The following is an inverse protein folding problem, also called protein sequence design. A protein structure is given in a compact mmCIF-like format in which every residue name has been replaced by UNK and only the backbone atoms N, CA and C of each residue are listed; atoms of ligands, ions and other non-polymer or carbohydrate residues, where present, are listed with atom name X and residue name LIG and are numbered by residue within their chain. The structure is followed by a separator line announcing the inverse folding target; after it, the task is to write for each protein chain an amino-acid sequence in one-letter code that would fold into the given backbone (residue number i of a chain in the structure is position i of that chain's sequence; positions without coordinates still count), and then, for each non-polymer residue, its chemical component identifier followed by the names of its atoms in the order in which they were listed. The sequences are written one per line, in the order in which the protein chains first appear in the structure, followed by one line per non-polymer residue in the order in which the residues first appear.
data_IF_035111663650
#
_entry.id   IF_035111663650
#
_cell.length_a   1.000
_cell.length_b   1.000
_cell.length_c   1.000
_cell.angle_alpha   90.00
_cell.angle_beta   90.00
_cell.angle_gamma   90.00
#
_symmetry.space_group_name_H-M   'P 1'
#
loop_
_entity.id
_entity.type
_entity.pdbx_description
1 polymer ?
#
# COMPACT_ATOMS: atom_id res chain seq x y z
N UNK A 1 -10.99 3.95 30.54
CA UNK A 1 -10.32 5.16 30.56
C UNK A 1 -9.62 6.15 29.46
N UNK A 2 -10.55 7.13 28.96
CA UNK A 2 -9.87 8.05 27.90
C UNK A 2 -8.15 8.32 28.45
N UNK A 3 -7.62 7.94 27.54
CA UNK A 3 -6.34 9.16 27.78
C UNK A 3 -6.13 10.06 26.98
N UNK A 4 -6.44 11.44 26.85
CA UNK A 4 -6.54 12.88 26.72
C UNK A 4 -4.73 13.08 26.84
N UNK A 5 -4.13 12.54 25.66
CA UNK A 5 -2.74 13.27 25.34
C UNK A 5 -2.83 14.53 25.69
N UNK A 6 -2.70 15.19 26.30
CA UNK A 6 -2.29 16.45 26.24
C UNK A 6 -1.23 17.43 25.75
N UNK A 7 -2.00 17.52 24.25
CA UNK A 7 -0.56 18.38 23.54
C UNK A 7 0.11 19.23 23.72
N UNK A 8 1.35 19.79 24.31
CA UNK A 8 2.24 20.84 24.44
C UNK A 8 1.77 21.88 23.23
N UNK A 9 1.60 23.22 24.15
CA UNK A 9 1.34 24.43 23.46
C UNK A 9 2.78 24.89 22.78
N UNK A 10 3.13 23.92 21.38
CA UNK A 10 3.81 24.58 20.87
C UNK A 10 4.43 23.32 19.54
N UNK A 11 3.24 22.89 19.21
CA UNK A 11 3.42 22.16 18.00
C UNK A 11 3.80 22.59 16.85
N UNK A 12 4.15 22.51 15.81
CA UNK A 12 4.74 22.68 14.25
C UNK A 12 3.88 22.17 13.61
N UNK A 13 2.80 22.82 12.99
CA UNK A 13 2.02 21.88 11.88
C UNK A 13 2.58 21.79 10.77
N UNK A 14 2.29 20.34 10.99
CA UNK A 14 2.55 19.63 9.55
C UNK A 14 1.90 20.04 7.98
N UNK A 15 2.83 20.84 7.10
CA UNK A 15 2.10 20.76 6.08
C UNK A 15 2.38 19.74 4.93
N UNK A 16 1.20 18.92 4.96
CA UNK A 16 1.18 18.03 3.75
C UNK A 16 0.28 18.15 2.50
N UNK A 17 1.51 17.45 1.20
CA UNK A 17 0.83 17.88 0.29
C UNK A 17 0.20 15.95 -0.44
N UNK A 18 -0.49 15.90 -0.74
CA UNK A 18 -1.24 14.50 -1.20
C UNK A 18 -1.40 14.68 -2.68
N UNK A 19 -0.56 14.05 -3.59
CA UNK A 19 -0.27 13.99 -5.05
C UNK A 19 -1.41 13.48 -5.38
N UNK A 20 -2.19 13.52 -6.19
CA UNK A 20 -3.63 12.56 -6.64
C UNK A 20 -4.86 12.57 -5.62
N UNK A 21 -4.72 13.40 -4.80
CA UNK A 21 -5.59 13.93 -3.89
C UNK A 21 -7.66 13.47 -3.92
N UNK A 22 -8.11 13.46 -5.37
CA UNK A 22 -8.98 13.11 -5.79
C UNK A 22 -8.91 11.60 -6.18
N UNK A 23 -8.34 11.18 -6.31
CA UNK A 23 -8.13 9.66 -6.53
C UNK A 23 -8.52 8.69 -5.67
N UNK A 24 -8.35 7.53 -6.13
CA UNK A 24 -9.01 6.30 -5.03
C UNK A 24 -8.23 6.27 -3.61
N UNK A 25 -7.19 6.42 -3.84
CA UNK A 25 -6.25 6.26 -2.44
C UNK A 25 -5.79 7.92 -2.04
N UNK A 26 -5.76 8.58 -2.50
CA UNK A 26 -5.36 9.83 -2.49
C UNK A 26 -6.70 10.75 -1.56
N UNK A 27 -8.30 10.22 -2.15
CA UNK A 27 -8.94 11.08 -1.26
C UNK A 27 -9.64 10.00 -0.09
N UNK A 28 -9.06 8.89 0.05
CA UNK A 28 -9.29 7.82 1.50
C UNK A 28 -8.10 8.76 2.60
N UNK A 29 -6.51 8.84 1.62
CA UNK A 29 -5.55 9.42 3.04
C UNK A 29 -6.21 11.35 3.32
N UNK A 30 -6.71 11.94 1.94
CA UNK A 30 -7.06 13.52 2.52
C UNK A 30 -8.09 13.08 3.37
N UNK A 31 -9.32 12.38 3.81
CA UNK A 31 -9.99 12.33 4.19
C UNK A 31 -9.43 12.30 5.32
N UNK A 32 -9.02 11.22 6.10
CA UNK A 32 -7.65 10.78 7.62
C UNK A 32 -7.28 12.06 8.08
N UNK A 33 -6.83 13.05 6.98
CA UNK A 33 -5.43 13.75 7.09
C UNK A 33 -6.29 14.64 7.57
N UNK A 34 -7.33 15.61 6.89
CA UNK A 34 -8.35 16.54 7.04
C UNK A 34 -8.80 17.05 8.32
N UNK A 35 -8.74 15.64 9.32
CA UNK A 35 -9.84 16.03 10.43
C UNK A 35 -8.03 15.67 11.92
N UNK A 36 -7.81 15.64 10.92
CA UNK A 36 -6.65 14.99 12.00
C UNK A 36 -5.34 16.32 12.44
N UNK A 37 -5.59 16.12 13.95
CA UNK A 37 -4.29 17.39 14.54
C UNK A 37 -3.38 17.93 14.27
N UNK A 38 -2.73 19.16 13.97
CA UNK A 38 -1.74 19.56 13.87
C UNK A 38 -0.70 18.76 12.15
N UNK A 39 -1.95 18.86 11.53
CA UNK A 39 -1.70 19.00 9.73
C UNK A 39 -2.33 20.17 9.15
N UNK A 40 -1.84 20.43 8.02
CA UNK A 40 -2.29 21.44 7.52
C UNK A 40 -2.43 20.48 5.96
N UNK A 41 -3.32 20.12 4.89
CA UNK A 41 -3.65 19.77 3.84
C UNK A 41 -3.51 20.81 2.98
N UNK A 42 -2.79 19.82 1.84
CA UNK A 42 -2.61 20.38 0.33
C UNK A 42 -3.15 19.30 -0.35
N UNK A 43 -3.80 19.43 -1.33
CA UNK A 43 -4.20 18.29 -2.31
C UNK A 43 -3.79 18.59 -3.46
N UNK A 44 -3.32 17.84 -4.49
CA UNK A 44 -3.27 17.96 -5.93
C UNK A 44 -3.74 17.15 -6.77
N UNK A 45 -3.87 17.92 -8.63
CA UNK A 45 -4.63 16.81 -9.34
C UNK A 45 -4.50 17.99 -10.75
N UNK A 46 -4.83 17.26 -11.70
CA UNK A 46 -5.11 17.46 -12.96
C UNK A 46 -5.65 18.28 -13.15
N UNK A 47 -7.20 17.96 -13.03
CA UNK A 47 -8.47 18.38 -13.29
C UNK A 47 -8.80 19.34 -12.21
N UNK A 48 -8.90 20.24 -12.65
CA UNK A 48 -9.09 22.08 -11.26
C UNK A 48 -10.49 21.89 -11.15
N UNK A 49 -11.45 21.05 -11.62
CA UNK A 49 -12.69 21.11 -11.47
C UNK A 49 -13.20 19.76 -10.35
N UNK A 50 -12.76 18.37 -10.67
CA UNK A 50 -12.27 17.45 -9.98
C UNK A 50 -11.34 17.71 -8.45
N UNK A 51 -10.71 18.66 -8.51
CA UNK A 51 -9.73 19.29 -7.45
C UNK A 51 -10.98 20.12 -6.52
N UNK A 52 -11.24 21.07 -7.26
CA UNK A 52 -12.13 21.92 -6.49
C UNK A 52 -12.97 21.48 -5.82
N UNK A 53 -13.89 20.79 -6.33
CA UNK A 53 -15.06 19.89 -5.80
C UNK A 53 -14.65 18.98 -4.57
N UNK A 54 -13.35 18.43 -4.43
CA UNK A 54 -13.23 17.65 -3.56
C UNK A 54 -12.43 18.54 -2.41
N UNK A 55 -11.61 20.18 -2.45
CA UNK A 55 -11.35 20.50 -1.78
C UNK A 55 -12.79 21.35 -0.83
N UNK A 56 -13.66 21.33 -1.52
CA UNK A 56 -14.62 22.22 -1.14
C UNK A 56 -15.77 21.00 -0.39
N UNK A 57 -15.40 19.65 -0.56
CA UNK A 57 -15.77 18.19 -0.06
C UNK A 57 -15.28 17.90 1.62
N UNK A 58 -13.78 18.74 1.69
CA UNK A 58 -12.98 18.15 2.93
C UNK A 58 -13.02 19.30 3.48
N UNK A 59 -13.24 20.73 3.17
CA UNK A 59 -13.54 22.10 3.72
C UNK A 59 -14.78 21.59 4.87
N UNK A 60 -15.97 20.81 3.76
CA UNK A 60 -17.30 21.16 5.21
C UNK A 60 -16.99 19.59 5.87
N UNK A 61 -15.44 19.10 5.64
CA UNK A 61 -15.85 18.04 7.56
C UNK A 61 -14.86 18.78 7.82
N UNK A 62 -14.02 19.53 8.29
CA UNK A 62 -13.62 20.17 8.88
C UNK A 62 -13.12 21.17 9.18
N UNK A 63 -12.54 22.53 9.99
CA UNK A 63 -11.86 23.38 9.92
C UNK A 63 -10.55 23.93 9.62
N UNK A 64 -10.09 22.52 9.65
CA UNK A 64 -8.61 22.57 9.36
C UNK A 64 -8.21 23.11 7.66
N UNK A 65 -7.17 23.90 7.84
CA UNK A 65 -6.62 24.53 6.26
C UNK A 65 -6.47 23.38 5.46
N UNK A 66 -7.40 23.55 4.59
CA UNK A 66 -7.75 22.49 3.31
C UNK A 66 -6.65 23.57 1.60
N UNK A 67 -5.75 23.22 0.85
CA UNK A 67 -5.94 24.13 0.05
C UNK A 67 -5.60 22.98 -1.72
N UNK A 68 -6.02 23.54 -2.76
CA UNK A 68 -5.64 23.06 -3.93
C UNK A 68 -4.89 23.19 -4.75
N UNK A 69 -3.77 22.47 -5.17
CA UNK A 69 -2.92 22.93 -6.35
C UNK A 69 -3.31 22.53 -7.49
N UNK A 70 -3.62 22.80 -8.53
CA UNK A 70 -4.00 22.24 -9.87
C UNK A 70 -2.35 22.34 -10.73
N UNK A 71 -1.76 21.27 -10.76
CA UNK A 71 -0.91 21.38 -11.94
C UNK A 71 -0.15 19.64 -12.22
N UNK A 72 0.85 19.26 -12.67
CA UNK A 72 1.28 17.90 -13.22
C UNK A 72 2.34 17.86 -11.99
N UNK A 73 2.25 16.78 -10.84
CA UNK A 73 3.60 16.69 -10.09
C UNK A 73 4.61 16.28 -10.96
N UNK A 74 4.94 15.85 -12.17
CA UNK A 74 5.97 15.18 -12.64
C UNK A 74 6.41 16.15 -13.52
N UNK A 75 6.09 17.00 -13.64
CA UNK A 75 6.76 18.40 -13.93
C UNK A 75 7.88 19.54 -13.56
N UNK A 76 8.93 19.53 -14.37
CA UNK A 76 10.15 20.36 -13.89
C UNK A 76 9.99 21.07 -13.19
N UNK A 77 8.93 22.07 -13.01
CA UNK A 77 8.16 22.69 -11.81
C UNK A 77 7.96 22.42 -10.22
N UNK A 78 7.89 21.61 -10.42
CA UNK A 78 7.48 20.96 -8.89
C UNK A 78 8.13 21.22 -7.69
N UNK A 79 9.64 21.22 -8.09
CA UNK A 79 10.28 21.69 -6.93
C UNK A 79 9.75 23.28 -6.40
N UNK A 80 9.71 23.96 -6.99
CA UNK A 80 9.38 25.38 -6.82
C UNK A 80 7.91 25.37 -6.30
N UNK A 81 6.99 24.98 -6.84
CA UNK A 81 5.98 25.02 -6.29
C UNK A 81 5.81 24.55 -4.38
N UNK A 82 6.40 23.03 -4.11
CA UNK A 82 6.74 22.96 -2.97
C UNK A 82 7.64 23.68 -1.74
N UNK A 83 8.19 24.35 -2.48
CA UNK A 83 8.86 25.55 -1.31
C UNK A 83 7.89 26.89 -1.59
N UNK A 84 7.54 27.08 -2.55
CA UNK A 84 6.63 28.20 -2.41
C UNK A 84 5.00 28.31 -1.54
N UNK A 85 4.91 26.64 -1.33
CA UNK A 85 3.47 26.12 -0.36
C UNK A 85 4.02 26.14 0.79
N UNK A 86 5.36 25.79 0.81
CA UNK A 86 5.78 25.61 2.50
C UNK A 86 5.27 24.08 2.59
N UNK A 87 5.94 22.80 1.32
CA UNK A 87 5.13 21.82 2.31
C UNK A 87 6.66 21.40 2.48
N UNK A 88 6.36 20.32 3.36
CA UNK A 88 7.10 19.58 4.87
C UNK A 88 6.97 17.90 4.23
N UNK A 89 5.99 17.60 3.77
CA UNK A 89 5.63 16.53 3.56
C UNK A 89 4.94 16.17 2.14
N UNK A 90 5.35 15.20 1.67
CA UNK A 90 4.07 14.88 0.36
C UNK A 90 3.93 13.44 0.19
N UNK A 91 3.12 12.39 0.08
CA UNK A 91 2.24 11.37 0.02
C UNK A 91 1.70 11.22 -1.71
N UNK A 92 2.62 10.77 -2.04
CA UNK A 92 2.52 10.47 -3.55
C UNK A 92 1.41 9.00 -3.90
N UNK A 93 -0.08 9.24 -4.35
CA UNK A 93 -0.97 8.55 -4.27
C UNK A 93 -1.46 8.17 -5.60
N UNK A 94 -0.40 8.87 -6.66
CA UNK A 94 -0.77 9.13 -8.10
C UNK A 94 -0.02 8.03 -8.92
N UNK A 95 -0.63 6.43 -9.19
CA UNK A 95 -0.35 5.77 -10.09
C UNK A 95 -1.01 5.82 -11.32
N UNK A 96 -0.71 4.55 -12.11
CA UNK A 96 0.45 3.49 -12.10
C UNK A 96 1.67 3.70 -11.86
N UNK A 97 2.06 3.06 -10.82
CA UNK A 97 3.87 2.91 -10.73
C UNK A 97 4.60 2.21 -11.40
N UNK A 98 4.01 1.35 -12.09
CA UNK A 98 4.26 0.56 -13.47
C UNK A 98 5.24 1.14 -14.21
N UNK A 99 6.72 1.35 -14.76
CA UNK A 99 7.34 2.13 -15.65
C UNK A 99 6.90 4.06 -15.46
N UNK A 100 6.28 4.40 -13.81
CA UNK A 100 6.96 5.67 -13.54
C UNK A 100 8.41 6.09 -13.29
N UNK A 101 8.85 7.02 -13.35
CA UNK A 101 10.02 7.85 -13.19
C UNK A 101 9.82 7.85 -11.69
N UNK A 102 11.01 8.65 -10.94
CA UNK A 102 10.95 9.60 -9.85
C UNK A 102 10.95 10.57 -10.28
N UNK A 103 10.17 11.16 -10.43
CA UNK A 103 10.26 12.90 -10.80
C UNK A 103 9.61 13.43 -9.59
N UNK A 104 8.67 12.69 -9.07
CA UNK A 104 7.91 13.56 -7.59
C UNK A 104 8.93 13.15 -6.76
N UNK A 105 9.92 12.41 -6.73
CA UNK A 105 10.54 12.10 -5.24
C UNK A 105 11.82 12.77 -5.53
N UNK A 106 12.40 12.73 -6.96
CA UNK A 106 13.64 13.79 -7.00
C UNK A 106 12.97 15.07 -6.93
N UNK A 107 12.23 15.70 -7.47
CA UNK A 107 11.28 17.43 -6.83
C UNK A 107 11.56 17.80 -5.62
N UNK A 108 10.87 16.30 -4.69
CA UNK A 108 10.83 16.46 -3.31
C UNK A 108 12.33 16.72 -2.74
N UNK A 109 13.40 15.74 -3.12
CA UNK A 109 14.38 15.92 -2.82
C UNK A 109 15.45 17.63 -3.10
N UNK A 110 14.83 17.64 -4.12
CA UNK A 110 15.69 19.23 -4.50
C UNK A 110 14.62 20.42 -4.02
N UNK A 111 13.64 20.12 -3.17
CA UNK A 111 12.97 21.28 -2.36
C UNK A 111 13.41 21.23 -1.09
N UNK A 112 13.89 20.06 -0.31
CA UNK A 112 14.34 19.42 0.82
C UNK A 112 13.09 19.15 1.65
N UNK A 113 12.33 18.23 1.10
CA UNK A 113 10.69 17.77 1.64
C UNK A 113 10.76 16.25 1.49
N UNK A 114 10.30 16.08 2.42
CA UNK A 114 10.62 14.29 2.79
C UNK A 114 9.14 13.77 2.03
N UNK A 115 9.14 12.83 1.58
CA UNK A 115 7.70 11.97 0.69
C UNK A 115 7.56 10.90 1.07
N UNK A 116 6.53 10.28 0.90
CA UNK A 116 6.39 8.82 0.63
C UNK A 116 5.66 8.63 -0.35
N UNK A 117 5.22 7.58 -0.78
CA UNK A 117 4.54 6.49 -2.28
C UNK A 117 3.47 5.28 -1.84
N UNK A 118 2.27 5.25 -2.40
CA UNK A 118 1.79 4.11 -1.58
C UNK A 118 2.27 2.88 -3.32
N UNK A 119 2.97 3.37 -3.51
CA UNK A 119 3.58 2.01 -4.83
C UNK A 119 3.37 0.10 -4.35
N UNK A 120 2.75 -0.42 -4.81
CA UNK A 120 2.70 -1.53 -4.93
C UNK A 120 3.92 -2.28 -5.52
N UNK A 121 4.21 -1.70 -6.70
CA UNK A 121 5.49 -2.02 -7.79
C UNK A 121 6.73 -2.30 -7.34
N UNK A 122 7.18 -3.50 -6.87
CA UNK A 122 8.57 -4.04 -6.60
C UNK A 122 9.54 -3.47 -7.90
N UNK A 123 9.84 -3.33 -8.50
CA UNK A 123 10.24 -2.47 -9.44
C UNK A 123 11.06 -1.18 -9.15
N UNK A 124 9.69 -0.33 -8.96
CA UNK A 124 9.87 0.90 -8.39
C UNK A 124 10.17 1.02 -6.71
N UNK A 125 9.91 0.35 -5.98
CA UNK A 125 10.03 0.30 -4.53
C UNK A 125 11.14 0.03 -4.16
N UNK A 126 11.53 -1.14 -4.75
CA UNK A 126 12.71 -1.50 -4.29
C UNK A 126 14.40 -1.07 -5.01
N UNK A 127 13.47 -0.21 -6.21
CA UNK A 127 14.83 0.55 -7.36
C UNK A 127 14.95 2.33 -6.79
N UNK A 128 14.20 2.18 -5.77
CA UNK A 128 14.02 3.70 -4.99
C UNK A 128 15.70 4.30 -4.47
N UNK A 129 16.50 3.41 -3.75
CA UNK A 129 17.80 3.45 -3.58
C UNK A 129 18.66 4.48 -4.39
N UNK A 130 18.30 4.36 -5.56
CA UNK A 130 19.11 5.11 -6.91
C UNK A 130 19.37 6.59 -6.24
N UNK A 131 18.19 7.09 -5.26
CA UNK A 131 18.43 8.30 -4.34
C UNK A 131 18.76 8.11 -3.87
N UNK A 132 19.41 7.26 -3.15
CA UNK A 132 20.12 7.47 -1.18
C UNK A 132 20.88 8.43 -1.01
N UNK A 133 21.79 8.35 -1.76
CA UNK A 133 23.06 9.39 -1.85
C UNK A 133 22.57 10.98 -2.04
N UNK A 134 21.52 11.44 -3.03
CA UNK A 134 20.85 12.86 -2.96
C UNK A 134 20.20 13.26 -1.81
N UNK A 135 18.92 11.63 -1.30
CA UNK A 135 18.50 12.28 -0.70
C UNK A 135 18.75 12.54 1.16
N UNK A 136 19.89 11.35 1.51
CA UNK A 136 21.20 11.86 2.54
C UNK A 136 21.93 13.13 2.58
N UNK A 137 22.32 13.78 1.49
CA UNK A 137 22.63 14.99 1.02
C UNK A 137 21.96 16.32 1.13
N UNK A 138 20.44 15.78 0.92
CA UNK A 138 19.67 16.80 0.68
C UNK A 138 19.12 16.57 2.53
N UNK A 139 19.30 15.77 3.07
CA UNK A 139 18.68 15.80 5.03
C UNK A 139 17.73 15.40 4.60
N UNK A 140 16.79 14.48 3.53
CA UNK A 140 15.33 14.11 3.68
C UNK A 140 14.83 12.95 3.31
N UNK A 141 14.23 12.03 4.05
CA UNK A 141 13.53 10.81 3.84
C UNK A 141 12.69 11.00 2.56
N UNK A 142 13.04 9.62 1.99
CA UNK A 142 12.52 9.56 0.45
C UNK A 142 11.75 7.47 1.13
N UNK A 143 10.31 7.40 1.03
CA UNK A 143 9.93 6.20 1.83
C UNK A 143 9.34 5.51 0.53
N UNK A 144 9.52 4.64 -0.27
CA UNK A 144 8.51 3.59 -1.03
C UNK A 144 7.84 2.94 -0.66
N UNK A 145 6.46 2.86 -1.35
CA UNK A 145 5.76 1.55 -0.87
C UNK A 145 5.48 1.61 0.77
N UNK A 146 4.97 2.91 1.09
CA UNK A 146 3.74 3.26 2.12
C UNK A 146 2.45 2.71 2.29
N UNK A 147 2.45 1.45 2.11
CA UNK A 147 0.73 0.82 1.99
C UNK A 147 0.85 -0.24 2.88
N UNK A 148 -0.12 -1.59 2.10
CA UNK A 148 -0.12 -2.57 2.96
C UNK A 148 1.09 -3.14 2.41
N UNK A 149 1.78 -3.64 0.97
CA UNK A 149 2.97 -3.99 1.18
C UNK A 149 3.94 -2.94 0.57
N UNK A 150 5.36 -2.81 0.78
CA UNK A 150 6.00 -3.56 2.15
C UNK A 150 5.77 -3.21 3.73
N UNK A 151 4.92 -1.85 3.82
CA UNK A 151 5.07 -1.38 5.04
C UNK A 151 4.06 -2.02 6.23
N UNK A 152 2.69 -2.00 6.05
CA UNK A 152 1.76 -2.97 6.44
C UNK A 152 2.38 -4.36 6.74
N UNK A 153 2.64 -5.25 6.00
CA UNK A 153 3.12 -6.65 5.84
C UNK A 153 4.50 -6.54 7.09
N UNK A 154 5.41 -5.74 6.63
CA UNK A 154 6.73 -5.73 7.83
C UNK A 154 6.26 -5.20 9.06
N UNK A 155 5.77 -4.34 9.08
CA UNK A 155 5.24 -3.85 10.51
C UNK A 155 4.80 -4.95 11.29
N UNK A 156 3.71 -5.85 11.03
CA UNK A 156 3.42 -7.25 11.26
C UNK A 156 4.08 -8.22 11.71
N UNK A 157 5.16 -8.24 10.53
CA UNK A 157 5.94 -9.55 10.72
C UNK A 157 6.76 -9.15 11.51
N UNK A 158 7.49 -8.02 11.87
CA UNK A 158 8.30 -7.31 13.01
C UNK A 158 7.60 -7.32 14.70
N UNK A 159 6.26 -6.97 14.56
CA UNK A 159 5.71 -7.39 16.02
C UNK A 159 5.44 -8.56 16.86
N UNK A 160 5.78 -9.18 15.70
CA UNK A 160 5.50 -10.90 16.28
C UNK A 160 7.13 -11.60 16.12
N UNK A 161 7.86 -11.12 14.95
CA UNK A 161 9.42 -11.68 15.05
C UNK A 161 9.67 -12.84 16.05
N UNK A 162 9.57 -11.74 17.27
CA UNK A 162 10.81 -12.49 18.82
C UNK A 162 10.33 -13.78 18.82
N UNK A 163 8.88 -14.07 18.48
CA UNK A 163 8.56 -15.32 19.14
C UNK A 163 9.40 -16.60 18.12
N UNK A 164 9.77 -16.12 17.06
CA UNK A 164 10.70 -16.79 16.11
C UNK A 164 12.21 -17.22 16.23
N UNK A 165 12.50 -18.27 16.58
CA UNK A 165 14.64 -18.08 16.56
C UNK A 165 14.78 -18.41 14.97
N UNK A 166 13.93 -19.13 14.20
CA UNK A 166 14.03 -19.06 12.85
C UNK A 166 12.55 -18.97 12.00
N UNK A 167 12.36 -18.06 10.80
CA UNK A 167 11.37 -18.10 9.91
C UNK A 167 11.86 -19.29 8.71
N UNK A 168 10.92 -19.34 8.48
CA UNK A 168 11.32 -20.83 7.41
C UNK A 168 10.81 -20.23 5.74
N UNK A 169 8.90 -20.39 6.11
CA UNK A 169 8.28 -19.28 5.67
C UNK A 169 7.56 -17.99 4.97
N UNK A 170 6.97 -17.78 4.65
CA UNK A 170 5.82 -16.46 4.25
C UNK A 170 5.07 -16.49 3.01
N UNK A 171 3.87 -16.94 3.59
CA UNK A 171 3.25 -16.85 2.62
C UNK A 171 1.75 -15.61 2.87
N UNK A 172 1.57 -14.40 1.94
CA UNK A 172 1.07 -13.51 2.21
C UNK A 172 0.10 -12.96 0.94
N UNK A 173 -0.81 -11.87 1.03
CA UNK A 173 -1.66 -11.81 0.05
C UNK A 173 -2.62 -11.07 0.09
N UNK A 174 -3.54 -10.50 -0.45
CA UNK A 174 -4.68 -9.66 -0.56
C UNK A 174 -5.55 -10.10 -1.19
N UNK A 175 -6.96 -10.39 -0.23
CA UNK A 175 -8.39 -10.34 -1.22
C UNK A 175 -9.17 -9.27 -1.02
N UNK A 176 -9.41 -8.82 -2.22
CA UNK A 176 -10.29 -7.40 -2.26
C UNK A 176 -11.74 -7.84 -2.66
N UNK A 177 -12.66 -6.64 -2.15
CA UNK A 177 -13.91 -7.00 -2.40
C UNK A 177 -14.52 -7.03 -3.72
N UNK A 178 -15.68 -6.80 -4.13
CA UNK A 178 -16.01 -6.84 -6.09
C UNK A 178 -15.92 -5.51 -6.31
N UNK A 179 -15.87 -4.80 -5.57
CA UNK A 179 -15.59 -3.06 -6.17
C UNK A 179 -14.27 -2.89 -6.97
N UNK A 180 -14.90 -2.75 -8.30
CA UNK A 180 -13.87 -2.51 -9.27
C UNK A 180 -12.44 -1.39 -8.47
N UNK A 181 -11.56 -1.71 -8.52
CA UNK A 181 -10.44 -0.59 -8.17
C UNK A 181 -10.45 0.19 -9.19
N UNK A 182 -9.74 1.64 -8.95
CA UNK A 182 -9.49 2.59 -9.85
C UNK A 182 -8.81 1.98 -11.46
N UNK A 183 -8.64 2.69 -12.32
CA UNK A 183 -8.16 2.48 -13.95
C UNK A 183 -6.94 2.06 -13.48
N UNK A 184 -6.02 3.01 -12.57
CA UNK A 184 -4.63 2.75 -12.46
C UNK A 184 -4.01 1.86 -11.99
N UNK A 185 -5.00 1.42 -10.48
CA UNK A 185 -4.53 -0.49 -9.98
C UNK A 185 -4.94 -1.35 -11.48
N UNK A 186 -6.32 -1.08 -12.18
CA UNK A 186 -6.47 -2.61 -13.36
C UNK A 186 -4.96 -2.01 -13.81
N UNK A 187 -4.65 -1.40 -14.29
CA UNK A 187 -3.69 -1.02 -15.27
C UNK A 187 -2.05 -1.65 -14.77
N UNK A 188 -1.96 -1.84 -13.57
CA UNK A 188 -0.74 -1.93 -12.43
C UNK A 188 -0.75 -3.37 -12.24
N UNK A 189 -2.38 -3.74 -12.22
CA UNK A 189 -2.66 -5.37 -11.97
C UNK A 189 -2.18 -6.07 -13.43
N UNK A 190 -2.48 -5.55 -14.56
CA UNK A 190 -2.36 -6.41 -15.61
C UNK A 190 -1.02 -6.21 -16.51
N UNK A 191 -0.15 -5.69 -15.73
CA UNK A 191 1.04 -4.82 -16.51
C UNK A 191 1.65 -6.67 -16.51
N UNK A 192 1.86 -6.90 -15.66
CA UNK A 192 2.34 -8.60 -15.32
C UNK A 192 1.74 -9.50 -15.44
N UNK A 193 0.58 -9.76 -15.44
CA UNK A 193 -0.44 -10.61 -15.97
C UNK A 193 0.07 -11.75 -17.23
N UNK A 194 0.21 -13.02 -16.90
CA UNK A 194 0.85 -13.86 -18.29
C UNK A 194 2.51 -13.85 -17.90
N UNK A 195 2.70 -12.61 -17.15
CA UNK A 195 4.33 -12.45 -17.51
C UNK A 195 5.38 -13.51 -16.49
N UNK A 196 6.18 -13.51 -16.30
CA UNK A 196 7.49 -13.83 -15.39
C UNK A 196 7.60 -13.30 -14.47
N UNK A 197 7.08 -13.65 -13.31
CA UNK A 197 7.82 -13.25 -11.59
C UNK A 197 8.47 -13.79 -11.09
N UNK A 198 9.52 -13.32 -10.12
CA UNK A 198 10.12 -14.66 -9.19
C UNK A 198 9.78 -14.45 -8.15
N UNK A 199 10.01 -16.07 -7.27
CA UNK A 199 9.68 -16.46 -6.33
C UNK A 199 10.45 -16.51 -5.59
N UNK A 200 10.68 -17.05 -4.50
CA UNK A 200 11.95 -17.63 -3.38
C UNK A 200 11.14 -19.14 -3.40
N UNK A 201 11.32 -20.50 -3.07
CA UNK A 201 10.82 -21.59 -2.73
C UNK A 201 11.97 -21.99 -2.73
N UNK A 202 12.18 -22.72 -1.06
CA UNK A 202 13.08 -23.37 -0.43
C UNK A 202 14.88 -22.81 -0.75
N UNK A 203 15.20 -21.81 -0.61
CA UNK A 203 16.09 -20.61 -1.32
C UNK A 203 16.53 -20.84 -2.17
N UNK A 204 15.61 -21.04 -3.38
CA UNK A 204 16.00 -20.67 -4.30
C UNK A 204 14.92 -20.15 -5.20
N UNK A 205 15.50 -19.31 -5.99
CA UNK A 205 14.75 -18.48 -6.89
C UNK A 205 14.02 -19.18 -8.33
N UNK A 206 12.88 -19.19 -8.20
CA UNK A 206 11.62 -20.05 -9.01
C UNK A 206 11.23 -19.03 -10.28
N UNK A 207 10.76 -18.79 -11.19
CA UNK A 207 10.19 -18.15 -12.03
C UNK A 207 8.06 -18.54 -12.40
N UNK A 208 7.16 -17.91 -11.63
CA UNK A 208 6.10 -18.37 -11.67
C UNK A 208 5.27 -17.00 -12.84
N UNK A 209 4.05 -17.44 -13.39
CA UNK A 209 3.33 -16.94 -14.36
C UNK A 209 2.59 -15.95 -13.36
N UNK A 210 2.45 -14.91 -13.27
CA UNK A 210 1.47 -13.56 -12.71
C UNK A 210 -0.04 -14.30 -13.19
N UNK A 211 -0.92 -13.88 -12.47
CA UNK A 211 -2.33 -14.39 -12.36
C UNK A 211 -2.47 -16.05 -12.45
N UNK A 212 -1.69 -16.55 -12.42
CA UNK A 212 -1.50 -17.82 -13.12
C UNK A 212 -1.40 -19.15 -11.40
N UNK A 213 -1.42 -20.10 -11.33
CA UNK A 213 -1.68 -20.99 -9.87
C UNK A 213 -2.44 -20.71 -9.10
N UNK A 214 -3.75 -20.85 -9.64
CA UNK A 214 -5.18 -20.57 -8.86
C UNK A 214 -5.09 -21.29 -7.45
N UNK A 215 -4.70 -20.14 -5.95
CA UNK A 215 -5.29 -21.05 -5.17
C UNK A 215 -6.74 -20.90 -4.62
N UNK A 216 -7.44 -21.79 -3.87
CA UNK A 216 -8.47 -22.05 -3.06
C UNK A 216 -8.14 -21.51 -1.44
N UNK A 217 -8.74 -20.78 -1.37
CA UNK A 217 -8.72 -19.80 0.38
C UNK A 217 -9.47 -19.63 1.06
N UNK A 218 -9.55 -20.90 2.07
CA UNK A 218 -10.57 -20.44 3.22
C UNK A 218 -10.35 -19.23 4.20
N UNK A 219 -11.17 -18.19 4.27
CA UNK A 219 -10.63 -16.75 5.12
C UNK A 219 -11.48 -17.02 5.94
N UNK A 220 -11.91 -16.36 7.19
CA UNK A 220 -12.40 -16.38 8.22
C UNK A 220 -13.61 -14.96 7.41
N UNK A 221 -14.57 -14.70 7.91
CA UNK A 221 -15.85 -13.92 7.09
C UNK A 221 -15.67 -13.59 5.92
N UNK A 222 -15.07 -14.03 5.21
CA UNK A 222 -15.00 -13.56 3.66
C UNK A 222 -15.45 -14.54 3.08
N UNK A 223 -15.23 -16.28 3.91
CA UNK A 223 -15.57 -17.38 2.86
C UNK A 223 -14.45 -18.47 1.75
N UNK A 224 -14.84 -18.91 0.82
CA UNK A 224 -13.79 -19.12 0.22
C UNK A 224 -12.96 -18.36 -1.08
N UNK A 225 -11.89 -17.87 -1.14
CA UNK A 225 -11.32 -16.65 -1.96
C UNK A 225 -10.49 -17.61 -3.16
N UNK A 226 -10.75 -17.08 -4.22
CA UNK A 226 -9.77 -17.72 -5.48
C UNK A 226 -8.46 -16.40 -5.37
N UNK A 227 -7.36 -17.04 -5.49
CA UNK A 227 -5.92 -15.98 -5.70
C UNK A 227 -5.09 -16.48 -6.30
N UNK A 228 -4.69 -15.53 -7.02
CA UNK A 228 -3.42 -16.14 -8.01
C UNK A 228 -2.18 -15.38 -7.40
N UNK A 229 -1.02 -15.85 -7.93
CA UNK A 229 0.31 -15.40 -7.54
C UNK A 229 0.29 -14.05 -8.10
N UNK A 230 1.14 -12.97 -7.71
CA UNK A 230 1.25 -11.34 -8.42
C UNK A 230 2.52 -10.61 -7.42
N UNK A 231 3.15 -9.87 -8.32
CA UNK A 231 4.32 -9.91 -7.78
C UNK A 231 4.29 -8.39 -7.66
N UNK A 232 5.51 -7.82 -5.45
CA UNK A 232 5.40 -7.33 -4.71
C UNK A 232 6.50 -7.01 -4.34
N UNK A 233 6.88 -5.87 -3.67
CA UNK A 233 8.23 -5.51 -3.24
C UNK A 233 8.55 -6.70 -1.79
N UNK A 234 7.94 -7.02 -1.38
CA UNK A 234 8.34 -8.17 -0.35
C UNK A 234 8.93 -9.45 -0.76
N UNK A 235 9.07 -9.77 -1.87
CA UNK A 235 9.44 -10.83 -2.72
C UNK A 235 11.07 -10.63 -2.30
N UNK A 236 11.46 -9.24 -2.44
CA UNK A 236 12.99 -8.98 -2.11
C UNK A 236 13.35 -8.58 -1.10
N UNK A 237 12.26 -7.94 -0.06
CA UNK A 237 12.39 -7.65 1.12
C UNK A 237 12.87 -8.14 2.25
N UNK A 238 11.79 -9.42 2.28
CA UNK A 238 11.62 -10.49 3.30
C UNK A 238 12.64 -11.47 3.24
N UNK A 239 13.34 -11.61 2.20
CA UNK A 239 14.89 -12.47 1.74
C UNK A 239 15.65 -11.89 2.65
N UNK A 240 16.33 -10.67 2.86
CA UNK A 240 17.30 -10.43 3.65
C UNK A 240 16.46 -9.66 4.63
N UNK A 241 15.30 -9.21 5.04
CA UNK A 241 15.06 -8.81 6.41
C UNK A 241 14.77 -10.12 7.33
N UNK A 242 14.06 -11.07 7.04
CA UNK A 242 13.45 -12.10 8.16
C UNK A 242 14.73 -14.04 7.73
N UNK A 243 15.38 -13.41 6.97
CA UNK A 243 15.96 -14.73 6.56
C UNK A 243 15.01 -15.59 5.87
N UNK A 244 13.93 -15.78 5.67
CA UNK A 244 13.06 -16.69 5.49
C UNK A 244 13.37 -17.22 3.61
N UNK A 245 13.53 -18.79 3.58
CA UNK A 245 13.68 -19.67 2.58
C UNK A 245 12.72 -19.71 1.41
N UNK A 246 11.59 -19.63 1.82
CA UNK A 246 10.02 -19.72 0.77
C UNK A 246 9.12 -18.40 0.79
N UNK A 247 9.18 -17.77 0.00
CA UNK A 247 8.01 -16.83 -0.13
C UNK A 247 7.48 -16.30 -1.05
N UNK A 248 5.68 -16.17 -1.32
CA UNK A 248 4.81 -16.19 -2.02
C UNK A 248 4.06 -14.92 -1.57
N UNK A 249 3.53 -14.68 -2.63
CA UNK A 249 1.93 -13.35 -2.52
C UNK A 249 0.96 -13.72 -3.77
N UNK A 250 0.21 -14.07 -3.04
CA UNK A 250 -1.31 -14.12 -3.98
C UNK A 250 -2.45 -12.56 -3.90
N UNK A 251 -3.00 -12.55 -4.73
CA UNK A 251 -4.07 -12.02 -4.67
C UNK A 251 -5.14 -12.02 -5.68
N UNK A 252 -6.30 -11.93 -5.03
CA UNK A 252 -7.86 -12.27 -5.87
C UNK A 252 -8.95 -10.97 -5.26
N UNK A 253 -9.81 -11.41 -6.46
CA UNK A 253 -11.31 -10.56 -6.18
C UNK A 253 -12.02 -10.71 -5.26
N UNK A 254 -13.14 -10.51 -4.64
CA UNK A 254 -14.31 -10.71 -3.95
C UNK A 254 -15.28 -11.79 -5.30
N UNK A 255 -14.88 -11.90 -6.31
CA UNK A 255 -15.59 -12.47 -7.07
C UNK A 255 -14.92 -14.07 -7.54
N UNK A 256 -15.74 -15.22 -7.29
CA UNK A 256 -15.10 -16.29 -7.39
C UNK A 256 -14.89 -16.41 -9.20
N UNK A 257 -15.91 -15.81 -10.14
CA UNK A 257 -15.51 -15.54 -11.66
C UNK A 257 -14.15 -14.49 -11.45
N UNK A 258 -14.05 -13.97 -11.08
CA UNK A 258 -13.58 -12.37 -11.59
C UNK A 258 -11.68 -13.28 -11.47
N UNK A 259 -11.35 -14.58 -10.15
CA UNK A 259 -10.36 -14.90 -10.46
C UNK A 259 -9.83 -15.42 -11.67
N UNK A 260 -10.75 -16.26 -11.85
CA UNK A 260 -11.35 -17.04 -13.25
C UNK A 260 -10.84 -16.19 -14.50
N UNK A 261 -12.00 -15.19 -14.43
CA UNK A 261 -11.68 -14.16 -16.14
C UNK A 261 -9.92 -13.48 -16.00
N UNK A 262 -9.51 -13.15 -14.95
CA UNK A 262 -7.96 -12.91 -14.59
C UNK A 262 -7.07 -13.61 -15.21
N UNK A 263 -7.34 -14.91 -14.53
CA UNK A 263 -6.89 -16.21 -15.11
C UNK A 263 -6.75 -16.45 -16.70
N UNK A 264 -7.93 -16.86 -17.28
CA UNK A 264 -7.88 -16.68 -18.45
C UNK A 264 -7.64 -15.48 -19.58
N UNK A 265 -7.69 -14.47 -19.54
CA UNK A 265 -6.99 -13.33 -19.77
C UNK A 265 -5.52 -13.23 -19.75
N UNK A 266 -4.87 -13.37 -18.58
CA UNK A 266 -3.50 -14.01 -18.54
C UNK A 266 -3.16 -14.89 -19.58
N UNK A 267 -3.74 -16.25 -19.78
CA UNK A 267 -3.25 -17.01 -20.53
C UNK A 267 -3.22 -16.51 -22.13
N UNK A 268 -4.48 -15.77 -22.22
CA UNK A 268 -4.44 -14.60 -23.29
C UNK A 268 -3.45 -13.91 -23.96
N UNK A 269 -3.19 -13.31 -22.79
CA UNK A 269 -2.10 -12.43 -22.82
C UNK A 269 -0.63 -13.15 -23.45
N UNK A 270 -0.49 -13.98 -22.66
CA UNK A 270 0.83 -15.04 -22.50
C UNK A 270 0.84 -15.51 -24.20
N UNK A 271 -0.62 -16.11 -24.32
CA UNK A 271 -0.31 -16.81 -25.71
C UNK A 271 -0.24 -15.57 -27.05
N UNK A 272 -0.49 -14.26 -26.97
CA UNK A 272 -0.48 -12.90 -27.63
C UNK A 272 -1.65 -13.25 -28.85
N UNK A 273 -2.85 -13.48 -28.03
CA UNK A 273 -4.20 -13.46 -28.59
C UNK A 273 -4.61 -11.75 -28.47
N UNK A 274 -4.02 -11.56 -27.15
CA UNK A 274 -4.67 -9.93 -26.29
C UNK A 274 -3.11 -9.40 -26.59
N UNK A 275 -2.81 -8.53 -27.58
CA UNK A 275 -1.63 -7.51 -27.56
C UNK A 275 -1.37 -6.59 -26.96
N UNK A 276 -2.70 -5.66 -26.57
CA UNK A 276 -2.44 -4.64 -26.00
C UNK A 276 -3.63 -4.68 -24.68
N UNK A 277 -2.93 -5.01 -23.74
CA UNK A 277 -3.70 -5.06 -21.94
C UNK A 277 -3.77 -4.17 -21.91
N UNK A 278 -3.35 -2.68 -21.75
CA UNK A 278 -4.09 -1.01 -21.04
C UNK A 278 -5.27 -0.91 -22.26
N UNK A 279 -5.74 -1.40 -23.42
CA UNK A 279 -7.10 -1.50 -24.39
C UNK A 279 -7.89 -2.27 -23.14
N UNK A 280 -7.98 -3.31 -23.16
CA UNK A 280 -8.28 -4.28 -22.44
C UNK A 280 -8.68 -3.77 -20.40
N UNK A 281 -7.27 -2.72 -20.35
CA UNK A 281 -8.01 -2.64 -18.74
C UNK A 281 -9.30 -1.57 -18.58
N UNK A 282 -9.23 -0.89 -19.71
CA UNK A 282 -10.58 0.14 -19.60
C UNK A 282 -11.99 -0.73 -19.65
N UNK A 283 -11.79 -1.63 -20.64
CA UNK A 283 -12.82 -2.64 -20.76
C UNK A 283 -13.39 -3.20 -19.76
N UNK A 284 -12.46 -3.99 -18.69
CA UNK A 284 -12.50 -5.34 -17.95
C UNK A 284 -12.94 -4.43 -17.15
N UNK A 285 -12.64 -2.57 -16.64
CA UNK A 285 -12.85 -1.72 -15.79
C UNK A 285 -14.80 -1.37 -16.06
N UNK A 286 -14.78 -1.06 -16.98
CA UNK A 286 -16.45 -1.16 -17.77
C UNK A 286 -17.68 -2.30 -17.44
N UNK A 287 -16.80 -3.88 -17.32
CA UNK A 287 -17.47 -4.71 -17.38
C UNK A 287 -17.31 -4.98 -16.01
N UNK A 288 -16.48 -4.58 -15.20
CA UNK A 288 -16.34 -4.87 -13.25
C UNK A 288 -17.62 -4.26 -12.76
N UNK A 289 -17.63 -2.96 -12.89
CA UNK A 289 -18.38 -2.56 -12.22
C UNK A 289 -19.88 -2.83 -12.24
N UNK A 290 -20.72 -3.22 -13.61
CA UNK A 290 -21.43 -4.14 -13.70
C UNK A 290 -21.67 -5.30 -12.75
N UNK A 291 -20.58 -6.09 -11.83
CA UNK A 291 -20.86 -6.95 -11.52
C UNK A 291 -20.48 -6.51 -10.13
N UNK A 292 -19.87 -5.22 -9.69
CA UNK A 292 -19.58 -4.93 -8.43
C UNK A 292 -21.21 -5.31 -7.27
N UNK A 293 -22.46 -4.71 -7.65
CA UNK A 293 -23.53 -5.08 -7.14
C UNK A 293 -23.97 -6.97 -6.39
N UNK A 294 -23.66 -7.73 -6.93
CA UNK A 294 -23.00 -9.54 -6.41
C UNK A 294 -21.80 -9.24 -5.66
N UNK A 295 -20.79 -7.81 -5.25
CA UNK A 295 -20.12 -8.65 -3.60
C UNK A 295 -20.23 -8.10 -2.82
N UNK A 296 -19.85 -9.10 -1.34
CA UNK A 296 -20.03 -9.15 -0.40
C UNK A 296 -19.23 -7.49 0.36
N UNK A 297 -19.21 -6.82 0.14
CA UNK A 297 -17.82 -5.58 0.21
C UNK A 297 -16.93 -6.26 1.51
N UNK A 298 -16.38 -6.97 1.18
CA UNK A 298 -15.03 -7.89 2.33
C UNK A 298 -13.88 -7.78 1.69
N UNK A 299 -13.26 -7.09 2.24
CA UNK A 299 -11.51 -7.11 1.71
C UNK A 299 -10.98 -7.82 3.00
N UNK A 300 -9.69 -9.03 2.78
CA UNK A 300 -8.76 -9.04 3.50
C UNK A 300 -7.40 -9.24 3.25
N UNK A 301 -6.22 -8.59 4.22
CA UNK A 301 -4.99 -9.07 4.07
C UNK A 301 -4.90 -10.24 5.08
N UNK A 302 -3.99 -11.10 4.36
CA UNK A 302 -3.30 -12.06 5.03
C UNK A 302 -1.83 -12.56 5.35
N UNK A 303 -1.06 -13.26 6.02
CA UNK A 303 0.44 -13.55 6.15
C UNK A 303 0.78 -14.14 7.06
N UNK A 304 1.19 -15.41 7.06
CA UNK A 304 1.01 -16.85 7.55
C UNK A 304 3.14 -16.39 7.37
N UNK A 305 2.98 -16.99 8.96
CA UNK A 305 4.56 -17.08 8.61
C UNK A 305 4.99 -18.40 9.45
N UNK A 306 5.75 -19.60 9.19
CA UNK A 306 6.25 -20.53 9.53
C UNK A 306 7.47 -20.94 9.46
N UNK A 307 7.77 -21.28 11.22
CA UNK A 307 9.39 -21.04 10.91
C UNK A 307 9.68 -22.10 12.71
N UNK A 308 10.29 -22.17 13.26
CA UNK A 308 10.68 -22.25 14.91
C UNK A 308 10.61 -21.22 16.00
N UNK A 309 10.45 -22.01 17.10
CA UNK A 309 10.03 -21.21 17.99
C UNK A 309 11.17 -20.83 18.92
N UNK A 310 11.06 -20.84 20.70
CA UNK A 310 12.11 -20.26 21.04
C UNK A 310 13.00 -22.12 21.77
N UNK A 311 12.35 -22.74 21.86
CA UNK A 311 12.42 -24.47 22.46
C UNK A 311 12.82 -25.22 20.88
N UNK A 312 12.88 -24.64 19.41
CA UNK A 312 13.08 -25.44 18.42
C UNK A 312 12.14 -25.76 17.93
N UNK A 313 10.90 -26.38 18.60
CA UNK A 313 9.77 -26.78 17.95
C UNK A 313 8.72 -25.80 16.67
N UNK A 314 8.20 -26.28 15.85
CA UNK A 314 7.38 -25.83 15.03
C UNK A 314 6.40 -24.68 15.58
N UNK A 315 6.49 -23.45 14.76
CA UNK A 315 5.99 -22.69 15.62
C UNK A 315 5.19 -21.55 13.69
N UNK A 316 4.11 -21.68 14.22
CA UNK A 316 3.29 -20.74 13.00
C UNK A 316 2.61 -19.47 13.15
N UNK A 317 2.70 -18.92 12.93
CA UNK A 317 1.55 -17.75 12.89
C UNK A 317 0.56 -16.79 11.46
N UNK A 318 -0.92 -17.03 11.77
CA UNK A 318 -1.43 -16.74 11.03
C UNK A 318 -2.18 -15.71 10.99
N UNK A 319 -1.92 -14.21 10.60
CA UNK A 319 -2.97 -13.13 10.98
C UNK A 319 -3.48 -12.49 9.71
N UNK A 320 -4.74 -11.92 9.99
CA UNK A 320 -5.51 -11.88 9.18
C UNK A 320 -6.17 -10.34 9.93
N UNK A 321 -5.76 -9.28 8.49
CA UNK A 321 -6.83 -8.15 8.78
C UNK A 321 -7.93 -7.79 7.74
N UNK A 322 -9.17 -7.36 8.53
CA UNK A 322 -10.43 -7.79 7.69
C UNK A 322 -10.69 -6.47 7.33
N UNK A 323 -11.61 -6.07 6.09
CA UNK A 323 -12.11 -4.71 6.26
C UNK A 323 -13.53 -5.39 5.24
N UNK A 324 -14.87 -4.58 6.04
CA UNK A 324 -15.98 -5.12 5.95
C UNK A 324 -16.45 -3.60 5.51
N UNK A 325 -17.94 -3.43 4.68
CA UNK A 325 -18.68 -2.37 3.96
C UNK A 325 -17.84 -1.70 2.97
N UNK A 326 -16.56 -2.30 2.03
CA UNK A 326 -16.19 -1.82 1.33
C UNK A 326 -15.16 -1.03 1.37
N UNK A 327 -14.55 -0.83 3.23
CA UNK A 327 -13.48 -0.02 3.84
C UNK A 327 -12.13 -1.07 2.98
N UNK A 328 -12.13 -1.92 2.23
CA UNK A 328 -10.98 -2.55 1.34
C UNK A 328 -9.81 -1.35 1.15
N UNK A 329 -10.00 -0.91 0.65
CA UNK A 329 -9.04 0.48 0.20
C UNK A 329 -8.64 1.29 1.67
N UNK A 330 -9.20 1.37 2.27
CA UNK A 330 -8.61 1.68 3.59
C UNK A 330 -7.08 1.51 3.77
N UNK A 331 -7.27 -0.09 3.46
CA UNK A 331 -5.81 -0.98 3.66
C UNK A 331 -4.49 -0.33 3.21
N UNK A 332 -4.91 -0.30 2.23
CA UNK A 332 -3.33 0.67 1.17
C UNK A 332 -3.09 1.73 2.03
N UNK A 333 -4.19 2.58 2.10
CA UNK A 333 -4.18 4.08 2.22
C UNK A 333 -3.64 4.09 3.67
N UNK A 334 -4.23 3.52 4.93
CA UNK A 334 -3.83 3.68 6.46
C UNK A 334 -2.25 3.88 6.75
N UNK A 335 -1.55 3.01 6.00
CA UNK A 335 0.13 3.38 6.16
C UNK A 335 0.23 4.72 6.40
N UNK A 336 0.43 5.10 4.97
CA UNK A 336 0.70 6.71 4.52
C UNK A 336 0.48 7.75 5.80
N UNK A 337 -1.71 7.50 6.02
CA UNK A 337 -1.56 8.25 6.78
C UNK A 337 -1.46 8.02 8.10
N UNK A 338 -1.08 6.81 8.70
CA UNK A 338 -0.53 6.35 9.78
C UNK A 338 1.37 6.99 10.20
N UNK A 339 1.98 6.89 9.34
CA UNK A 339 3.38 7.79 9.17
C UNK A 339 2.95 9.67 9.39
N UNK A 340 2.19 9.63 8.36
CA UNK A 340 2.21 11.32 8.68
C UNK A 340 1.37 11.85 9.57
N UNK A 341 0.75 11.13 11.12
CA UNK A 341 0.20 11.48 11.66
C UNK A 341 1.32 11.07 12.73
N UNK A 342 2.16 10.37 12.56
CA UNK A 342 3.81 9.99 13.38
C UNK A 342 4.51 11.29 13.56
N UNK A 343 5.26 11.53 12.26
CA UNK A 343 5.60 12.48 11.89
C UNK A 343 4.92 14.08 12.50
N UNK A 344 3.72 14.39 12.31
CA UNK A 344 3.09 15.51 13.06
C UNK A 344 3.61 15.21 14.55
N UNK A 345 3.84 14.00 15.23
CA UNK A 345 4.00 14.12 16.73
C UNK A 345 5.12 14.54 16.96
N UNK A 346 6.09 14.65 15.69
CA UNK A 346 7.51 14.96 16.12
C UNK A 346 8.25 13.97 15.77
N UNK A 347 7.98 12.86 15.26
CA UNK A 347 9.16 11.86 14.32
C UNK A 347 9.65 12.09 13.03
N UNK A 348 10.76 11.66 13.17
CA UNK A 348 11.89 12.53 12.20
C UNK A 348 12.36 11.02 11.50
N UNK A 349 11.76 10.45 10.02
CA UNK A 349 12.51 9.60 9.87
C UNK A 349 14.48 10.13 9.25
N UNK A 350 14.43 8.73 9.57
CA UNK A 350 16.94 9.27 9.06
C UNK A 350 16.39 9.63 6.96
N UNK A 351 17.20 10.52 7.05
CA UNK A 351 17.66 10.90 5.92
C UNK A 351 17.97 9.68 4.59
N UNK A 352 17.87 9.91 3.82
CA UNK A 352 17.71 9.11 2.71
C UNK A 352 16.63 8.53 2.11
N UNK A 353 17.20 7.31 0.69
CA UNK A 353 15.91 6.54 0.09
C UNK A 353 15.91 5.12 0.11
N UNK A 354 14.48 4.36 0.71
CA UNK A 354 14.78 3.44 0.66
C UNK A 354 13.08 3.07 0.59
N UNK A 355 12.92 1.47 0.56
CA UNK A 355 11.77 0.75 0.85
C UNK A 355 11.21 1.33 2.28
N UNK A 356 9.58 1.94 2.62
CA UNK A 356 8.90 2.38 3.71
C UNK A 356 8.84 0.79 4.48
N UNK A 357 10.07 0.49 5.40
CA UNK A 357 10.00 -0.48 6.47
C UNK A 357 10.19 -0.42 7.72
N UNK A 358 9.99 -0.72 8.70
CA UNK A 358 9.98 -0.09 10.09
C UNK A 358 9.94 1.07 10.47
N UNK A 359 9.22 1.86 9.75
CA UNK A 359 8.81 3.45 9.67
C UNK A 359 7.26 3.64 10.84
N UNK A 360 6.74 2.70 10.92
CA UNK A 360 5.68 2.80 11.77
C UNK A 360 5.31 1.04 12.31
N UNK A 361 4.43 1.39 13.68
CA UNK A 361 3.97 -0.28 13.89
C UNK A 361 2.28 -0.76 13.68
N UNK A 362 1.76 -1.69 14.09
CA UNK A 362 0.73 -2.19 13.59
C UNK A 362 -0.30 -1.44 14.48
N UNK A 363 0.28 -0.99 15.80
CA UNK A 363 -0.60 -0.19 16.84
C UNK A 363 -1.01 1.22 16.24
N UNK A 364 -0.19 1.68 15.90
CA UNK A 364 0.05 3.28 14.93
C UNK A 364 -0.97 2.95 13.91
N UNK A 365 -0.67 1.85 12.87
CA UNK A 365 -1.66 1.66 11.81
C UNK A 365 -3.11 1.50 12.06
N UNK A 366 -3.27 0.52 13.15
CA UNK A 366 -4.53 0.56 13.41
C UNK A 366 -5.45 1.81 14.23
N UNK A 367 -4.84 2.49 14.93
CA UNK A 367 -4.60 3.98 15.73
C UNK A 367 -5.01 5.01 14.35
N UNK A 368 -4.90 4.83 13.47
CA UNK A 368 -4.34 5.94 12.22
C UNK A 368 -5.85 5.86 11.56
N UNK A 369 -6.40 3.94 11.56
CA UNK A 369 -8.14 3.97 10.81
C UNK A 369 -9.10 4.07 11.50
N UNK A 370 -8.91 4.41 13.38
CA UNK A 370 -9.91 4.27 14.05
C UNK A 370 -11.02 3.98 13.46
N UNK A 371 -11.36 2.81 12.72
CA UNK A 371 -12.81 1.88 12.23
C UNK A 371 -12.92 0.99 13.21
N UNK A 372 -13.05 0.17 14.57
CA UNK A 372 -13.09 -0.92 14.75
C UNK A 372 -14.51 -1.63 14.13
N UNK A 373 -15.14 -1.04 13.75
CA UNK A 373 -16.42 -1.89 13.22
C UNK A 373 -16.59 -1.96 12.22
N UNK A 374 -15.75 -1.91 11.19
CA UNK A 374 -15.38 -2.18 10.13
C UNK A 374 -13.76 -3.01 9.89
N UNK A 375 -12.88 -2.87 10.36
CA UNK A 375 -11.53 -3.13 9.99
C UNK A 375 -10.79 -3.85 11.39
N UNK A 376 -11.00 -5.03 11.40
CA UNK A 376 -10.38 -6.20 12.93
C UNK A 376 -9.21 -6.78 12.20
N UNK A 377 -8.14 -6.84 13.29
CA UNK A 377 -6.97 -7.84 13.13
C UNK A 377 -7.16 -8.59 13.56
N UNK A 378 -6.87 -9.87 13.22
CA UNK A 378 -6.89 -11.08 14.35
C UNK A 378 -5.98 -11.55 14.12
N UNK A 379 -4.95 -12.49 14.58
CA UNK A 379 -3.52 -13.18 15.37
C UNK A 379 -3.89 -14.30 16.30
N UNK A 380 -3.04 -15.52 15.45
CA UNK A 380 -3.08 -17.00 16.07
C UNK A 380 -1.92 -17.48 15.61
N UNK A 381 -1.65 -18.21 16.67
CA UNK A 381 -0.61 -19.19 16.75
C UNK A 381 -0.76 -20.26 17.06
N UNK A 382 -0.05 -21.33 16.12
CA UNK A 382 0.12 -22.88 16.34
C UNK A 382 0.61 -23.09 16.66
N UNK A 383 1.26 -24.20 17.56
CA UNK A 383 2.42 -24.94 18.30
C UNK A 383 2.13 -25.97 17.32
N UNK A 384 2.65 -26.53 16.02
CA UNK A 384 2.81 -27.75 15.86
C UNK A 384 2.77 -29.32 15.90
N UNK A 385 1.60 -29.22 17.41
CA UNK A 385 0.80 -29.83 17.39
C UNK A 385 -0.35 -30.30 17.12
N UNK A 386 -0.25 -30.65 15.76
CA UNK A 386 -1.66 -30.94 15.30
C UNK A 386 -2.23 -31.85 14.16
#
# INVERSE_FOLDING_TARGET
QRMIVCLGKNGMTLRVLVVGGYGNFGSIVCRHLVVAPGIELVISGRDPHKLQRKVDELKSQSNTACEGWCGDAMGAGFASVLRSMNIKWVIHTGGPFQGQSYAVAQSCIDAGVNYCDLSDCRTFVNGVSVLDAQARQAGVAILSGCSSVPTLSCAIIDQYRYRFTRIDSIEHGISSSAKMPGLSTVEGVLAYAGKPIKQLRHGQVHEVLGWQDLTLRKMPELGTRVLANVDVPDMDIFAGRYGAHTLSFKAGAGLKLGGVANYLLAQALRWGVVRDHLAWAARLHRLGTWFERFGDGKSAMYIDVNGLGAEGQPLSLAVQLTALNDKGPEIPSCAAVALALKVAQGYVPEPGARPCVGEITVDEYMAAINDPANLSLAVHFSDGQG
#
